data_IF_500444640255
#
_entry.id   IF_500444640255
#
_cell.length_a   1.000
_cell.length_b   1.000
_cell.length_c   1.000
_cell.angle_alpha   90.00
_cell.angle_beta   90.00
_cell.angle_gamma   90.00
#
_symmetry.space_group_name_H-M   'P 1'
#
loop_
_entity.id
_entity.type
_entity.pdbx_description
1 polymer ?
#
# COMPACT_ATOMS: atom_id res chain seq x y z
N UNK A 1 15.44 32.60 41.03
CA UNK A 1 14.40 31.65 40.64
C UNK A 1 14.84 31.74 38.57
N UNK A 2 15.28 30.76 37.96
CA UNK A 2 14.92 31.06 36.87
C UNK A 2 14.30 29.91 36.06
N UNK A 3 13.13 30.95 35.25
CA UNK A 3 11.89 30.30 34.68
C UNK A 3 12.20 30.09 33.08
N UNK A 4 13.09 29.00 33.23
CA UNK A 4 13.04 27.98 31.94
C UNK A 4 11.40 27.75 31.37
N UNK A 5 11.32 28.47 30.11
CA UNK A 5 10.10 28.81 29.30
C UNK A 5 10.17 27.41 28.10
N UNK A 6 9.93 26.74 28.62
CA UNK A 6 9.46 25.45 28.03
C UNK A 6 8.69 25.58 26.30
N UNK A 7 9.46 26.15 25.45
CA UNK A 7 8.50 26.15 23.95
C UNK A 7 8.49 25.24 23.60
N UNK A 8 7.11 24.67 23.27
CA UNK A 8 6.88 23.61 22.23
C UNK A 8 7.04 24.23 20.79
N UNK A 9 7.97 23.17 20.14
CA UNK A 9 8.28 23.04 18.86
C UNK A 9 7.52 22.11 18.09
N UNK A 10 6.66 22.67 17.34
CA UNK A 10 5.98 21.30 16.40
C UNK A 10 7.38 20.64 15.77
N UNK A 11 7.41 19.34 15.81
CA UNK A 11 8.10 18.38 14.48
C UNK A 11 6.99 18.25 13.39
N UNK A 12 7.52 18.79 12.52
CA UNK A 12 6.66 17.46 11.07
C UNK A 12 6.57 16.30 11.95
N UNK A 13 5.19 15.94 11.50
CA UNK A 13 4.80 14.76 11.40
C UNK A 13 5.45 13.92 10.02
N UNK A 14 6.47 13.64 10.35
CA UNK A 14 6.65 12.72 9.00
C UNK A 14 5.45 11.72 9.00
N UNK A 15 4.87 11.45 7.99
CA UNK A 15 3.78 10.31 7.56
C UNK A 15 4.58 9.56 6.99
N UNK A 16 5.61 8.94 7.42
CA UNK A 16 6.47 7.60 6.59
C UNK A 16 5.42 6.36 6.19
N UNK A 17 4.74 6.99 5.09
CA UNK A 17 4.10 5.76 4.47
C UNK A 17 5.03 4.46 4.66
N UNK A 18 4.00 3.45 4.43
CA UNK A 18 4.85 1.83 4.57
C UNK A 18 5.60 2.16 3.51
N UNK A 19 7.28 1.93 4.34
CA UNK A 19 8.17 2.39 3.50
C UNK A 19 8.03 2.17 1.91
N UNK A 20 8.92 1.08 1.63
CA UNK A 20 9.30 0.50 0.46
C UNK A 20 8.20 -0.93 -0.07
N UNK A 21 8.11 -1.27 -1.36
CA UNK A 21 7.44 -2.60 -1.79
C UNK A 21 8.52 -3.65 -0.14
N UNK A 22 9.54 -3.43 -0.28
CA UNK A 22 10.83 -4.25 0.60
C UNK A 22 10.01 -4.73 1.90
N UNK A 23 9.81 -3.71 2.46
CA UNK A 23 8.97 -3.66 3.80
C UNK A 23 7.53 -3.87 4.00
N UNK A 24 6.51 -3.83 2.93
CA UNK A 24 5.38 -4.56 2.71
C UNK A 24 5.37 -6.00 2.49
N UNK A 25 6.46 -6.16 1.56
CA UNK A 25 6.84 -7.85 1.30
C UNK A 25 6.63 -8.45 2.68
N UNK A 26 7.95 -7.94 3.39
CA UNK A 26 8.72 -8.35 4.72
C UNK A 26 7.44 -8.68 5.92
N UNK A 27 6.35 -7.40 6.00
CA UNK A 27 5.18 -7.60 7.03
C UNK A 27 4.55 -8.65 6.48
N UNK A 28 4.00 -9.17 4.86
CA UNK A 28 3.00 -9.70 4.34
C UNK A 28 4.32 -11.32 4.56
N UNK A 29 4.97 -11.68 4.82
CA UNK A 29 6.05 -12.83 4.66
C UNK A 29 6.06 -12.98 6.24
N UNK A 30 6.04 -12.00 7.51
CA UNK A 30 6.51 -12.19 8.56
C UNK A 30 5.08 -12.72 10.13
N UNK A 31 4.23 -13.09 9.16
CA UNK A 31 2.91 -13.29 9.75
C UNK A 31 2.06 -12.09 10.66
N UNK A 32 2.65 -11.04 10.09
CA UNK A 32 1.52 -10.17 10.63
C UNK A 32 0.41 -9.70 9.42
N UNK A 33 -0.37 -10.83 9.33
CA UNK A 33 -1.15 -11.03 7.85
C UNK A 33 -2.39 -10.25 8.01
N UNK A 34 -2.70 -9.56 9.21
CA UNK A 34 -3.92 -8.67 9.66
C UNK A 34 -2.95 -7.40 9.06
N UNK A 35 -2.17 -6.93 8.86
CA UNK A 35 -1.41 -6.18 8.58
C UNK A 35 -1.69 -5.82 7.28
N UNK A 36 -1.04 -7.02 6.66
CA UNK A 36 -0.61 -6.98 5.13
C UNK A 36 -2.29 -7.14 4.53
N UNK A 37 -2.86 -7.39 5.18
CA UNK A 37 -4.74 -7.67 4.38
C UNK A 37 -5.00 -6.41 4.41
N UNK A 38 -5.20 -5.73 5.69
CA UNK A 38 -5.14 -4.31 6.25
C UNK A 38 -5.22 -2.99 5.03
N UNK A 39 -3.86 -3.43 4.12
CA UNK A 39 -3.08 -3.01 3.51
C UNK A 39 -3.69 -2.58 2.19
N UNK A 40 -3.91 -4.30 1.82
CA UNK A 40 -4.44 -4.53 0.74
C UNK A 40 -5.97 -4.01 0.54
N UNK A 41 -6.50 -3.74 1.65
CA UNK A 41 -7.91 -3.44 1.79
C UNK A 41 -7.96 -1.99 1.45
N UNK A 42 -7.30 -1.46 1.96
CA UNK A 42 -7.01 0.30 2.03
C UNK A 42 -6.86 0.44 0.15
N UNK A 43 -5.51 -0.07 -0.13
CA UNK A 43 -5.19 -0.10 -1.67
C UNK A 43 -6.90 -0.63 -2.63
N UNK A 44 -7.33 -1.39 -1.93
CA UNK A 44 -8.62 -1.49 -2.72
C UNK A 44 -9.33 -0.31 -2.43
N UNK A 45 -10.06 -0.42 -1.26
CA UNK A 45 -10.84 1.05 -1.09
C UNK A 45 -10.47 1.86 -1.64
N UNK A 46 -8.94 2.95 -1.72
CA UNK A 46 -8.48 3.50 -2.56
C UNK A 46 -8.90 3.68 -4.14
N UNK A 47 -8.56 2.82 -4.54
CA UNK A 47 -8.71 2.21 -6.33
C UNK A 47 -10.50 2.45 -5.95
N UNK A 48 -11.22 2.18 -5.13
CA UNK A 48 -12.49 1.68 -5.52
C UNK A 48 -13.68 3.23 -5.48
N UNK A 49 -12.86 4.06 -4.30
CA UNK A 49 -13.30 5.78 -4.26
C UNK A 49 -12.58 6.98 -4.92
N UNK A 50 -11.54 6.05 -6.01
CA UNK A 50 -10.82 7.26 -6.71
C UNK A 50 -11.24 7.05 -8.20
N UNK A 51 -12.14 8.28 -8.76
CA UNK A 51 -12.30 7.78 -9.96
C UNK A 51 -10.58 8.14 -10.92
N UNK A 52 -11.01 7.33 -11.98
CA UNK A 52 -9.78 7.26 -13.11
C UNK A 52 -9.10 6.57 -12.18
N UNK A 53 -8.81 5.69 -11.25
CA UNK A 53 -7.57 5.00 -10.41
C UNK A 53 -6.68 3.73 -11.54
N UNK A 54 -7.89 3.84 -12.75
CA UNK A 54 -7.54 2.80 -13.50
C UNK A 54 -7.28 1.10 -13.53
N UNK A 55 -7.60 0.86 -11.95
CA UNK A 55 -7.84 -0.46 -11.29
C UNK A 55 -9.82 -0.82 -11.41
N UNK A 56 -10.18 -2.07 -11.98
CA UNK A 56 -11.17 -2.52 -11.91
C UNK A 56 -11.81 -4.03 -11.63
N UNK A 57 -11.13 -4.24 -9.96
CA UNK A 57 -11.43 -5.20 -9.20
C UNK A 57 -12.67 -6.03 -9.59
N UNK A 58 -12.80 -6.99 -10.23
CA UNK A 58 -14.31 -7.66 -10.48
C UNK A 58 -14.60 -7.89 -8.79
N UNK A 59 -16.38 -8.45 -9.17
CA UNK A 59 -16.88 -8.44 -7.74
C UNK A 59 -16.82 -9.63 -7.21
N UNK A 60 -16.48 -10.82 -7.56
CA UNK A 60 -16.30 -11.59 -6.78
C UNK A 60 -14.49 -12.05 -6.00
N UNK A 61 -14.02 -11.45 -6.46
CA UNK A 61 -12.58 -11.24 -6.15
C UNK A 61 -12.81 -10.76 -4.67
N UNK A 62 -12.19 -11.31 -3.46
CA UNK A 62 -12.10 -11.50 -2.17
C UNK A 62 -10.71 -10.45 -1.45
N UNK A 63 -10.78 -10.49 -0.31
CA UNK A 63 -9.42 -9.24 -0.35
C UNK A 63 -8.17 -10.81 0.00
N UNK A 64 -7.99 -11.76 -0.03
CA UNK A 64 -6.75 -12.35 0.26
C UNK A 64 -6.39 -12.73 -1.63
N UNK A 65 -6.95 -12.57 -2.31
CA UNK A 65 -6.59 -12.62 -3.69
C UNK A 65 -6.20 -11.23 -3.88
N UNK A 66 -6.50 -9.93 -3.95
CA UNK A 66 -6.07 -8.55 -3.93
C UNK A 66 -4.74 -8.74 -3.13
N UNK A 67 -4.31 -8.99 -1.68
CA UNK A 67 -3.20 -9.30 -1.59
C UNK A 67 -2.26 -10.11 -1.93
N UNK A 68 -2.60 -11.40 -2.49
CA UNK A 68 -1.97 -12.64 -3.30
C UNK A 68 -1.49 -11.43 -4.77
N UNK A 69 -2.02 -10.69 -5.40
CA UNK A 69 -1.83 -9.91 -6.41
C UNK A 69 -0.84 -8.86 -5.86
N UNK A 70 -1.03 -8.16 -5.36
CA UNK A 70 0.60 -7.23 -5.00
C UNK A 70 1.73 -8.15 -4.15
N UNK A 71 1.22 -9.00 -3.12
CA UNK A 71 2.52 -9.98 -3.16
C UNK A 71 3.26 -10.58 -4.25
N UNK A 72 2.54 -11.19 -5.07
CA UNK A 72 3.09 -11.41 -6.07
C UNK A 72 4.24 -10.98 -7.07
N UNK A 73 3.51 -9.25 -7.11
CA UNK A 73 3.97 -8.45 -7.93
C UNK A 73 5.32 -8.02 -6.72
N UNK A 74 5.52 -7.92 -5.93
CA UNK A 74 6.15 -7.70 -5.14
C UNK A 74 7.72 -8.77 -5.29
N UNK A 75 7.04 -9.72 -4.96
CA UNK A 75 8.56 -11.44 -5.41
C UNK A 75 8.60 -11.25 -6.69
N UNK A 76 8.04 -10.68 -7.74
CA UNK A 76 8.68 -10.92 -9.15
C UNK A 76 9.28 -9.59 -9.77
N UNK A 77 9.51 -8.33 -9.49
CA UNK A 77 9.83 -7.89 -9.48
C UNK A 77 10.80 -6.91 -8.14
N UNK A 78 11.87 -7.57 -8.37
CA UNK A 78 12.59 -7.19 -6.66
C UNK A 78 13.52 -5.88 -6.96
N UNK A 79 13.85 -5.55 -8.70
CA UNK A 79 14.38 -4.42 -8.66
C UNK A 79 14.32 -3.26 -8.56
N UNK A 80 12.57 -3.17 -8.85
CA UNK A 80 11.66 -2.06 -7.91
C UNK A 80 11.07 -1.80 -6.31
N UNK A 81 11.68 -2.83 -6.05
CA UNK A 81 10.68 -3.46 -4.71
C UNK A 81 11.22 -1.83 -3.43
N UNK A 82 12.42 -1.68 -4.16
CA UNK A 82 12.68 -0.51 -3.35
C UNK A 82 11.49 1.19 -2.79
N UNK A 83 11.32 0.59 -4.80
CA UNK A 83 9.78 1.97 -4.63
C UNK A 83 8.27 2.34 -3.63
N UNK A 84 7.90 3.26 -3.42
CA UNK A 84 7.09 3.14 -2.48
C UNK A 84 6.20 2.03 -2.65
N UNK A 85 5.83 1.72 -2.07
CA UNK A 85 4.31 0.34 -1.35
C UNK A 85 3.28 0.33 -2.48
N UNK A 86 3.10 1.63 -2.02
CA UNK A 86 1.64 1.85 -2.81
C UNK A 86 1.57 2.46 -4.49
N UNK A 87 2.46 2.83 -4.64
CA UNK A 87 2.87 2.51 -6.14
C UNK A 87 3.11 1.28 -6.60
N UNK A 88 3.65 0.32 -6.20
CA UNK A 88 3.78 -0.52 -6.61
C UNK A 88 2.67 -1.41 -6.68
N UNK A 89 2.07 -1.36 -5.40
CA UNK A 89 0.33 -1.94 -5.10
C UNK A 89 -0.84 -1.59 -6.07
N UNK A 90 -0.82 -0.28 -6.54
CA UNK A 90 -1.17 0.25 -7.68
C UNK A 90 -1.26 -0.31 -8.88
N UNK A 91 0.17 -0.58 -9.57
CA UNK A 91 0.72 -1.47 -10.61
C UNK A 91 -0.11 -2.53 -10.66
N UNK A 92 0.86 -3.12 -9.73
CA UNK A 92 0.06 -4.48 -9.14
C UNK A 92 -1.39 -4.97 -10.04
N UNK A 93 -2.01 -4.05 -8.72
CA UNK A 93 -3.86 -4.34 -9.21
C UNK A 93 -4.19 -3.51 -11.06
N UNK A 94 -3.74 -2.56 -11.20
CA UNK A 94 -3.99 -2.16 -12.68
C UNK A 94 -3.39 -3.15 -13.63
N UNK A 95 -2.45 -3.81 -13.68
CA UNK A 95 -1.67 -5.38 -14.55
C UNK A 95 -2.75 -6.68 -14.31
N UNK A 96 -2.99 -6.69 -13.37
CA UNK A 96 -4.39 -7.57 -13.06
C UNK A 96 -5.82 -7.36 -13.30
N UNK A 97 -6.00 -6.26 -13.08
CA UNK A 97 -7.61 -5.89 -13.12
C UNK A 97 -7.79 -4.16 -14.05
N UNK A 98 -6.87 -4.81 -15.06
CA UNK A 98 -7.45 -2.84 -16.35
C UNK A 98 -8.63 -2.85 -15.94
N UNK A 99 -9.19 -1.27 -16.26
CA UNK A 99 -10.22 -1.14 -16.44
C UNK A 99 -10.56 -1.00 -17.91
N UNK A 100 -11.64 -1.52 -18.68
CA UNK A 100 -11.63 -1.73 -20.08
C UNK A 100 -12.61 -0.14 -20.61
N UNK A 101 -11.90 0.89 -21.33
CA UNK A 101 -12.66 1.50 -22.33
C UNK A 101 -13.08 1.08 -23.20
N UNK A 102 -14.96 1.16 -22.58
CA UNK A 102 -15.84 0.65 -24.05
C UNK A 102 -16.60 2.66 -24.07
#
# INVERSE_FOLDING_TARGET
MVIAALTVVPLPAEGGYYETGNDLLEICRNNIHRVCLGYAAGIADAAYFTPLSGICIPSLVVLSQVRDVIVDHLVAHPETRHEPAYYLANRALIAAWPCRVN
#
